data_IF_898134631978
#
_entry.id   IF_898134631978
#
_cell.length_a   1.000
_cell.length_b   1.000
_cell.length_c   1.000
_cell.angle_alpha   90.00
_cell.angle_beta   90.00
_cell.angle_gamma   90.00
#
_symmetry.space_group_name_H-M   'P 1'
#
loop_
_entity.id
_entity.type
_entity.pdbx_description
1 polymer ?
#
# COMPACT_ATOMS: atom_id res chain seq x y z
N UNK A 1 -0.98 24.62 -0.79
CA UNK A 1 -0.52 24.93 -2.43
C UNK A 1 -1.09 23.51 -2.91
N UNK A 2 -1.44 23.54 -4.05
CA UNK A 2 -2.33 22.39 -4.62
C UNK A 2 -1.09 22.29 -6.03
N UNK A 3 -0.85 20.80 -6.66
CA UNK A 3 -0.01 20.61 -7.51
C UNK A 3 -0.48 19.69 -7.80
N UNK A 4 -1.19 19.35 -9.69
CA UNK A 4 -0.96 18.76 -11.11
C UNK A 4 0.05 18.36 -11.39
N UNK A 5 0.43 17.05 -11.22
CA UNK A 5 1.60 16.84 -12.20
C UNK A 5 1.81 15.95 -13.57
N UNK A 6 1.90 15.93 -14.71
CA UNK A 6 2.04 14.56 -15.69
C UNK A 6 3.42 14.02 -15.62
N UNK A 7 3.31 13.31 -15.59
CA UNK A 7 3.98 12.13 -15.40
C UNK A 7 3.80 10.87 -16.49
N UNK A 8 5.46 10.84 -17.39
CA UNK A 8 5.13 9.81 -18.32
C UNK A 8 4.92 8.63 -17.47
N UNK A 9 4.36 7.65 -18.17
CA UNK A 9 4.10 6.30 -17.67
C UNK A 9 5.32 5.07 -18.71
N UNK A 10 5.95 5.32 -19.82
CA UNK A 10 6.66 4.54 -20.44
C UNK A 10 8.13 5.38 -20.17
N UNK A 11 7.71 6.71 -20.09
CA UNK A 11 9.36 7.51 -20.00
C UNK A 11 9.74 8.14 -18.79
N UNK A 12 11.28 8.19 -18.41
CA UNK A 12 11.19 9.32 -16.99
C UNK A 12 11.29 10.47 -17.17
N UNK A 13 10.15 10.87 -17.14
CA UNK A 13 9.44 12.40 -17.47
C UNK A 13 8.15 12.83 -16.54
N UNK A 14 8.23 14.31 -15.76
CA UNK A 14 7.32 14.93 -15.54
C UNK A 14 7.45 16.69 -15.38
N UNK A 15 5.82 16.72 -15.43
CA UNK A 15 5.93 18.12 -15.40
C UNK A 15 4.39 19.14 -14.81
N UNK A 16 4.77 19.95 -13.52
CA UNK A 16 3.64 20.42 -13.39
C UNK A 16 2.82 21.19 -14.71
N UNK A 17 1.75 21.07 -14.54
CA UNK A 17 0.35 21.25 -15.76
C UNK A 17 -0.56 22.23 -14.88
N UNK A 18 -0.59 22.21 -13.19
CA UNK A 18 -1.63 23.08 -12.57
C UNK A 18 -0.56 23.21 -11.21
N UNK A 19 -0.49 24.52 -10.73
CA UNK A 19 -0.56 24.98 -9.53
C UNK A 19 -1.91 26.00 -8.98
N UNK A 20 -1.69 25.97 -7.72
CA UNK A 20 -2.54 26.82 -7.31
C UNK A 20 -2.74 26.96 -5.53
N UNK A 21 -2.99 27.84 -4.87
CA UNK A 21 -2.82 28.66 -3.17
C UNK A 21 -4.46 28.33 -3.20
N UNK A 22 -4.05 27.77 -1.42
CA UNK A 22 -5.72 27.65 -0.89
C UNK A 22 -6.75 27.29 -1.44
N UNK A 23 -6.74 26.22 -2.10
CA UNK A 23 -7.92 25.41 -3.35
C UNK A 23 -7.43 23.97 -3.14
N UNK A 24 -9.13 23.70 -3.34
CA UNK A 24 -9.28 21.83 -3.48
C UNK A 24 -8.95 21.84 -4.72
N UNK A 25 -8.90 20.80 -5.30
CA UNK A 25 -8.82 19.97 -6.43
C UNK A 25 -10.71 19.84 -6.71
N UNK A 26 -10.98 20.24 -7.81
CA UNK A 26 -11.96 20.01 -8.04
C UNK A 26 -12.16 19.39 -8.94
N UNK A 27 -13.30 18.52 -9.33
CA UNK A 27 -13.72 17.60 -10.71
C UNK A 27 -13.45 18.77 -12.04
N UNK A 28 -13.50 20.04 -12.19
CA UNK A 28 -13.94 20.80 -13.03
C UNK A 28 -12.63 20.98 -13.40
N UNK A 29 -11.44 21.20 -12.23
CA UNK A 29 -9.67 21.25 -12.41
C UNK A 29 -9.11 20.39 -12.95
N UNK A 30 -9.75 18.71 -12.57
CA UNK A 30 -8.84 17.50 -12.82
C UNK A 30 -9.42 17.36 -14.42
N UNK A 31 -10.71 17.70 -15.15
CA UNK A 31 -11.18 17.59 -16.11
C UNK A 31 -10.29 18.64 -17.26
N UNK A 32 -10.19 19.58 -16.77
CA UNK A 32 -9.93 20.75 -17.35
C UNK A 32 -8.56 20.22 -17.90
N UNK A 33 -7.51 19.31 -16.76
CA UNK A 33 -6.03 19.50 -16.56
C UNK A 33 -5.69 18.25 -17.84
N UNK A 34 -6.83 17.11 -17.69
CA UNK A 34 -7.01 15.80 -18.58
C UNK A 34 -6.86 16.65 -19.80
N UNK A 35 -8.09 17.44 -20.12
CA UNK A 35 -8.57 17.86 -21.89
C UNK A 35 -7.29 18.92 -22.60
N UNK A 36 -6.83 19.87 -21.51
CA UNK A 36 -5.14 20.17 -21.82
C UNK A 36 -3.61 19.42 -22.26
N UNK A 37 -4.03 18.23 -21.50
CA UNK A 37 -2.68 17.25 -21.88
C UNK A 37 -3.17 16.55 -23.26
N UNK A 38 -4.84 16.00 -23.21
CA UNK A 38 -5.18 15.72 -24.66
C UNK A 38 -4.74 16.44 -25.81
N UNK A 39 -5.45 17.61 -25.04
CA UNK A 39 -4.97 18.56 -26.69
C UNK A 39 -3.74 19.04 -26.95
N UNK A 40 -2.95 18.61 -25.96
CA UNK A 40 -1.27 18.72 -26.22
C UNK A 40 -0.57 17.73 -26.86
N UNK A 41 -1.46 16.67 -27.07
CA UNK A 41 -0.91 15.52 -28.02
C UNK A 41 -0.91 14.35 -26.41
N UNK A 42 -0.62 14.52 -25.30
CA UNK A 42 -0.72 13.31 -24.62
C UNK A 42 -2.08 12.61 -24.16
N UNK A 43 -1.86 11.46 -24.57
CA UNK A 43 -2.92 10.26 -23.36
C UNK A 43 -2.71 10.52 -22.18
N UNK A 44 -3.55 10.86 -21.31
CA UNK A 44 -3.59 10.69 -19.82
C UNK A 44 -4.59 8.97 -19.66
N UNK A 45 -3.88 7.87 -19.22
CA UNK A 45 -4.72 7.20 -19.13
C UNK A 45 -5.29 6.75 -17.66
N UNK A 46 -4.28 6.81 -16.13
CA UNK A 46 -4.69 7.20 -14.97
C UNK A 46 -4.16 8.70 -14.38
N UNK A 47 -5.16 8.41 -13.15
CA UNK A 47 -4.53 9.87 -12.20
C UNK A 47 -4.50 9.14 -10.71
N UNK A 48 -3.30 9.74 -10.26
CA UNK A 48 -3.22 9.05 -8.64
C UNK A 48 -3.27 10.32 -7.76
N UNK A 49 -4.17 9.62 -6.34
CA UNK A 49 -4.56 10.76 -5.64
C UNK A 49 -3.70 10.53 -4.27
N UNK A 50 -3.82 11.29 -3.15
CA UNK A 50 -4.02 11.05 -1.95
C UNK A 50 -5.30 10.36 -1.08
N UNK A 51 -5.50 10.07 -0.33
CA UNK A 51 -6.99 9.90 0.93
C UNK A 51 -7.32 10.99 1.47
N UNK A 52 -6.76 11.94 1.15
CA UNK A 52 -7.60 12.85 1.72
C UNK A 52 -8.72 12.86 2.23
N UNK A 53 -9.37 13.86 2.65
CA UNK A 53 -11.08 13.81 3.03
C UNK A 53 -11.64 14.73 1.41
N UNK A 54 -11.02 15.79 1.33
CA UNK A 54 -11.17 16.34 0.41
C UNK A 54 -11.49 15.49 -1.04
N UNK A 55 -9.79 14.45 -1.72
CA UNK A 55 -9.90 13.89 -2.19
C UNK A 55 -11.13 12.71 -2.32
N UNK A 56 -11.22 12.07 -1.48
CA UNK A 56 -12.10 11.17 -1.23
C UNK A 56 -13.48 11.90 -1.39
N UNK A 57 -14.08 12.73 -0.93
CA UNK A 57 -15.20 13.82 -1.62
C UNK A 57 -14.69 14.00 -2.73
N UNK A 58 -13.92 14.03 -3.70
CA UNK A 58 -13.89 14.21 -5.12
C UNK A 58 -14.42 13.08 -5.85
N UNK A 59 -13.71 11.76 -5.37
CA UNK A 59 -13.75 10.24 -6.12
C UNK A 59 -14.90 9.71 -5.94
N UNK A 60 -16.03 10.46 -4.82
CA UNK A 60 -17.61 10.06 -5.06
C UNK A 60 -18.14 11.15 -6.21
N UNK A 61 -17.73 12.32 -6.30
CA UNK A 61 -18.32 13.29 -7.03
C UNK A 61 -17.92 12.37 -8.68
N UNK A 62 -16.60 12.00 -9.05
CA UNK A 62 -16.09 11.50 -10.07
C UNK A 62 -16.79 9.61 -10.56
N UNK A 63 -18.06 9.04 -9.36
CA UNK A 63 -18.85 8.12 -9.01
C UNK A 63 -17.33 6.63 -9.44
N UNK A 64 -16.29 7.35 -8.61
CA UNK A 64 -15.38 5.98 -8.91
C UNK A 64 -16.15 4.58 -7.76
N UNK A 65 -16.21 4.02 -8.87
CA UNK A 65 -16.56 2.22 -8.15
C UNK A 65 -15.55 1.13 -8.25
N UNK A 66 -16.21 -0.02 -7.47
CA UNK A 66 -14.84 -1.00 -7.35
C UNK A 66 -14.69 -1.80 -8.27
N UNK A 67 -16.46 -1.52 -9.13
CA UNK A 67 -16.35 -1.99 -10.19
C UNK A 67 -15.99 -1.92 -11.24
N UNK A 68 -15.40 -3.06 -12.11
CA UNK A 68 -14.46 -2.90 -13.08
C UNK A 68 -15.71 -2.65 -14.30
N UNK A 69 -15.29 -1.64 -15.09
CA UNK A 69 -16.67 -1.05 -16.05
C UNK A 69 -16.26 -2.32 -17.25
N UNK A 70 -16.83 -2.91 -18.11
CA UNK A 70 -16.60 -4.32 -19.32
C UNK A 70 -16.10 -3.17 -20.38
N UNK A 71 -15.92 -2.02 -20.30
CA UNK A 71 -15.51 -1.35 -21.84
C UNK A 71 -14.67 -0.32 -21.51
N UNK A 72 -12.62 -0.61 -21.70
CA UNK A 72 -11.78 0.22 -21.08
C UNK A 72 -11.44 1.19 -22.08
N UNK A 73 -12.47 1.19 -22.95
CA UNK A 73 -11.33 2.13 -24.66
C UNK A 73 -11.10 3.37 -23.96
N UNK A 74 -12.09 3.94 -23.23
CA UNK A 74 -11.61 5.51 -22.70
C UNK A 74 -11.60 5.90 -21.56
N UNK A 75 -11.43 5.19 -20.75
CA UNK A 75 -11.04 5.53 -19.16
C UNK A 75 -10.12 5.92 -18.92
N UNK A 76 -10.41 7.19 -17.71
CA UNK A 76 -8.72 7.28 -17.22
C UNK A 76 -8.70 6.72 -15.91
N UNK A 77 -8.06 5.31 -15.39
CA UNK A 77 -8.03 4.94 -14.32
C UNK A 77 -7.68 5.67 -12.75
N UNK A 78 -8.08 5.41 -11.84
CA UNK A 78 -8.09 6.27 -10.58
C UNK A 78 -6.97 4.98 -9.44
N UNK A 79 -5.69 5.78 -9.24
CA UNK A 79 -5.29 4.94 -8.33
C UNK A 79 -5.04 5.88 -6.88
N UNK A 80 -5.43 5.17 -6.00
CA UNK A 80 -4.99 5.56 -4.39
C UNK A 80 -3.30 5.43 -4.39
N UNK A 81 -2.44 6.31 -3.40
CA UNK A 81 -1.58 6.50 -3.80
C UNK A 81 -0.85 5.35 -2.54
N UNK A 82 -0.53 4.30 -2.99
CA UNK A 82 -0.06 3.39 -2.24
C UNK A 82 1.01 3.18 -1.01
N UNK A 83 2.20 3.77 -0.70
CA UNK A 83 2.89 4.67 0.46
C UNK A 83 1.76 4.65 1.23
N UNK A 84 0.57 5.95 0.81
CA UNK A 84 -0.14 6.07 1.68
C UNK A 84 -1.14 5.01 2.63
N UNK A 85 -1.47 4.02 1.57
CA UNK A 85 -2.42 2.92 2.20
C UNK A 85 -1.75 1.95 3.17
N UNK A 86 0.08 1.87 2.89
CA UNK A 86 0.69 1.12 3.36
C UNK A 86 1.10 1.48 4.72
N UNK A 87 0.82 3.33 5.00
CA UNK A 87 0.89 3.71 6.42
C UNK A 87 -0.15 3.91 7.37
N UNK A 88 -1.49 3.74 6.58
CA UNK A 88 -2.50 3.59 7.06
C UNK A 88 -2.75 1.99 8.25
N UNK A 89 -2.90 1.15 7.07
CA UNK A 89 -2.71 0.13 7.49
C UNK A 89 -1.52 -0.70 8.74
N UNK A 90 -0.08 0.03 8.58
CA UNK A 90 0.19 -0.29 9.66
C UNK A 90 -0.05 0.74 11.08
N UNK A 91 -0.59 1.47 11.41
CA UNK A 91 -1.27 2.79 12.03
C UNK A 91 -2.60 1.98 12.94
N UNK A 92 -3.08 0.93 11.67
CA UNK A 92 -4.12 0.24 12.70
C UNK A 92 -3.81 -0.89 13.73
N UNK A 93 -2.59 -1.75 12.36
CA UNK A 93 -1.85 -2.75 13.20
C UNK A 93 -1.29 -2.29 14.06
N UNK A 94 -0.86 -1.18 14.24
CA UNK A 94 -0.08 -1.48 15.34
C UNK A 94 -0.89 -0.64 16.76
N UNK A 95 -2.01 0.33 16.53
CA UNK A 95 -3.11 0.73 17.44
C UNK A 95 -4.21 -0.12 18.13
N UNK A 96 -4.76 -0.89 17.09
CA UNK A 96 -5.55 -1.90 17.30
C UNK A 96 -5.83 -3.23 16.59
N UNK A 97 -4.77 -3.50 15.97
CA UNK A 97 -4.65 -5.09 15.07
C UNK A 97 -5.79 -5.41 14.22
N UNK A 98 -6.37 -6.05 13.53
CA UNK A 98 -6.77 -6.57 12.99
C UNK A 98 -7.80 -8.13 13.19
N UNK A 99 -8.89 -8.35 12.87
CA UNK A 99 -9.75 -9.78 12.81
C UNK A 99 -9.72 -10.52 11.60
N UNK A 100 -9.04 -11.31 11.35
CA UNK A 100 -8.98 -11.93 10.05
C UNK A 100 -10.40 -13.19 9.88
N UNK A 101 -10.77 -13.29 8.83
CA UNK A 101 -11.71 -14.05 8.29
C UNK A 101 -11.74 -15.27 9.18
N UNK A 102 -10.91 -16.29 9.60
CA UNK A 102 -10.67 -17.16 10.49
C UNK A 102 -10.93 -17.15 12.13
N UNK A 103 -11.30 -15.52 12.29
CA UNK A 103 -11.81 -15.15 13.29
C UNK A 103 -10.20 -15.31 14.19
N UNK A 104 -9.31 -15.14 13.68
CA UNK A 104 -8.14 -14.88 13.91
C UNK A 104 -7.75 -13.19 14.72
N UNK A 105 -7.32 -12.74 15.95
CA UNK A 105 -6.95 -11.34 15.87
C UNK A 105 -5.72 -11.29 15.87
N UNK A 106 -5.31 -10.43 14.90
CA UNK A 106 -3.65 -10.14 14.47
C UNK A 106 -3.31 -8.76 15.34
N UNK A 107 -2.34 -8.67 15.72
CA UNK A 107 -2.03 -7.24 16.09
C UNK A 107 -0.06 -7.48 16.30
N UNK A 108 0.45 -6.04 16.52
CA UNK A 108 1.78 -6.10 17.09
C UNK A 108 2.54 -6.94 18.20
N UNK A 109 1.81 -7.39 18.93
CA UNK A 109 1.91 -8.22 19.92
C UNK A 109 3.00 -9.61 19.79
N UNK A 110 2.94 -9.98 19.27
CA UNK A 110 3.65 -11.13 18.60
C UNK A 110 5.03 -10.75 18.02
N UNK A 111 5.07 -9.76 17.29
CA UNK A 111 6.08 -8.94 16.77
C UNK A 111 7.04 -8.29 17.75
N UNK A 112 6.36 -7.78 19.04
CA UNK A 112 7.28 -7.34 20.09
C UNK A 112 7.94 -8.14 20.87
N UNK A 113 7.31 -9.26 20.75
CA UNK A 113 7.88 -10.91 21.86
C UNK A 113 9.02 -10.79 20.74
N UNK A 114 8.73 -10.99 19.64
CA UNK A 114 9.84 -11.23 18.21
C UNK A 114 11.14 -10.28 18.87
N UNK A 115 11.02 -8.86 18.94
CA UNK A 115 12.12 -8.34 19.27
C UNK A 115 13.02 -8.01 20.14
N UNK A 116 12.50 -8.81 21.23
CA UNK A 116 13.07 -9.20 22.47
C UNK A 116 14.26 -10.28 22.63
N UNK A 117 13.53 -11.17 21.72
CA UNK A 117 14.11 -12.72 21.85
C UNK A 117 14.92 -12.57 20.64
N UNK A 118 15.01 -11.68 19.61
CA UNK A 118 15.68 -11.69 18.40
C UNK A 118 16.96 -10.45 18.83
N UNK A 119 17.27 -10.07 20.33
CA UNK A 119 18.19 -9.51 20.63
C UNK A 119 19.72 -9.66 21.02
N UNK A 120 20.50 -10.76 20.05
CA UNK A 120 21.39 -11.16 20.11
C UNK A 120 22.37 -10.25 18.82
N UNK A 121 23.83 -10.56 19.28
CA UNK A 121 25.03 -9.52 18.19
C UNK A 121 24.19 -10.45 17.11
N UNK A 122 23.57 -11.99 16.49
CA UNK A 122 23.33 -11.69 14.94
C UNK A 122 21.71 -12.48 14.75
N UNK A 123 21.05 -11.29 14.55
CA UNK A 123 19.46 -11.22 14.39
C UNK A 123 19.17 -11.73 12.99
N UNK A 124 17.99 -12.63 13.29
CA UNK A 124 17.02 -13.33 12.11
C UNK A 124 16.57 -11.50 11.36
N UNK A 125 16.29 -10.97 11.95
CA UNK A 125 15.41 -9.53 11.43
C UNK A 125 16.47 -8.23 12.08
N UNK A 126 17.30 -8.16 11.42
CA UNK A 126 18.44 -7.43 12.21
C UNK A 126 17.83 -5.74 11.75
N UNK A 127 16.60 -5.27 10.74
CA UNK A 127 16.08 -3.88 10.65
C UNK A 127 14.70 -3.63 11.68
N UNK A 128 14.33 -4.90 12.53
CA UNK A 128 13.44 -4.96 13.26
C UNK A 128 13.63 -4.63 14.44
N UNK A 129 12.87 -3.36 15.07
CA UNK A 129 13.23 -2.90 16.54
C UNK A 129 12.06 -1.77 17.00
N UNK A 130 11.80 -1.62 18.07
CA UNK A 130 10.74 -1.35 18.90
C UNK A 130 9.98 0.37 18.22
N UNK A 131 11.07 0.84 17.27
CA UNK A 131 10.75 2.17 16.73
C UNK A 131 9.37 1.67 15.28
N UNK A 132 9.47 0.51 15.29
CA UNK A 132 8.36 0.28 14.10
C UNK A 132 6.74 0.38 15.08
N UNK A 133 7.04 0.85 16.60
CA UNK A 133 5.92 0.66 16.77
C UNK A 133 5.25 2.25 17.62
N UNK A 134 6.73 2.72 17.94
CA UNK A 134 6.62 4.13 18.22
C UNK A 134 6.75 4.95 17.16
N UNK A 135 5.45 4.96 16.35
CA UNK A 135 5.15 5.92 15.33
C UNK A 135 4.71 7.57 15.91
N UNK A 136 5.13 7.82 16.48
CA UNK A 136 4.53 9.30 17.57
C UNK A 136 4.39 10.37 16.77
N UNK A 137 3.77 11.11 16.80
CA UNK A 137 3.52 12.25 15.61
C UNK A 137 3.50 12.41 14.05
N UNK A 138 2.96 13.80 13.49
CA UNK A 138 2.55 13.35 12.02
C UNK A 138 4.32 13.21 11.30
N UNK A 139 5.37 13.22 11.87
CA UNK A 139 6.82 13.11 11.23
C UNK A 139 7.04 11.42 10.82
N UNK A 140 6.84 11.49 11.67
CA UNK A 140 7.22 9.41 12.02
C UNK A 140 6.31 8.75 11.03
N UNK A 141 4.80 9.50 11.52
CA UNK A 141 3.76 8.60 10.59
C UNK A 141 4.02 8.88 8.74
N UNK A 142 5.25 9.19 8.88
CA UNK A 142 5.27 9.48 7.09
C UNK A 142 6.29 8.68 6.65
N UNK A 143 6.99 7.86 7.37
CA UNK A 143 8.35 6.88 6.99
C UNK A 143 7.39 5.56 6.35
N UNK A 144 7.43 5.78 5.20
CA UNK A 144 7.51 4.41 4.57
C UNK A 144 8.49 3.20 4.78
N UNK A 145 9.84 3.92 5.01
CA UNK A 145 10.63 2.77 5.24
C UNK A 145 10.46 1.82 6.80
N UNK A 146 10.10 2.29 7.66
CA UNK A 146 9.39 1.60 8.51
C UNK A 146 8.32 0.50 8.32
N UNK A 147 7.34 1.04 7.26
CA UNK A 147 6.15 -0.14 7.28
C UNK A 147 6.36 -1.27 6.54
N UNK A 148 7.54 -1.01 5.56
CA UNK A 148 7.77 -1.76 4.49
C UNK A 148 9.13 -2.52 5.58
N UNK A 149 9.39 -2.19 6.49
CA UNK A 149 10.33 -3.24 7.47
C UNK A 149 9.64 -4.12 8.47
N UNK A 150 8.62 -2.94 8.61
CA UNK A 150 7.67 -4.33 9.89
C UNK A 150 6.97 -5.53 8.65
N UNK A 151 6.61 -5.17 7.73
CA UNK A 151 5.60 -5.73 6.86
C UNK A 151 6.71 -6.64 6.16
N UNK A 152 7.95 -7.22 6.32
CA UNK A 152 8.91 -7.94 5.69
C UNK A 152 9.14 -9.26 5.80
N UNK A 153 8.79 -10.43 4.63
CA UNK A 153 8.88 -12.03 4.71
C UNK A 153 9.84 -12.39 5.75
N UNK A 154 10.98 -11.65 6.31
CA UNK A 154 11.64 -12.03 6.99
C UNK A 154 11.02 -11.97 8.14
N UNK A 155 10.75 -10.90 9.01
CA UNK A 155 9.37 -11.26 9.82
C UNK A 155 8.38 -12.48 10.08
N UNK A 156 7.93 -12.61 9.00
CA UNK A 156 6.75 -13.31 8.95
C UNK A 156 7.56 -15.06 9.04
N UNK A 157 9.22 -15.15 8.26
CA UNK A 157 9.76 -16.53 8.47
C UNK A 157 10.34 -16.45 10.06
N UNK A 158 10.67 -15.19 11.25
CA UNK A 158 11.29 -15.38 11.99
C UNK A 158 9.96 -15.91 13.01
N UNK A 159 8.85 -15.33 13.01
CA UNK A 159 7.66 -15.68 13.66
C UNK A 159 7.27 -17.31 13.55
N UNK A 160 7.38 -17.71 12.21
CA UNK A 160 7.51 -19.00 12.37
C UNK A 160 8.58 -20.35 12.67
N UNK A 161 9.91 -19.39 12.82
CA UNK A 161 10.89 -20.20 13.19
C UNK A 161 10.80 -20.19 14.90
N UNK A 162 10.62 -19.27 15.33
CA UNK A 162 10.99 -19.23 17.11
C UNK A 162 9.65 -19.74 17.58
N UNK A 163 8.47 -19.51 16.88
CA UNK A 163 7.49 -20.48 17.84
C UNK A 163 7.13 -19.88 18.81
N UNK A 164 6.62 -18.47 18.80
CA UNK A 164 6.51 -17.24 19.96
C UNK A 164 5.71 -18.38 20.66
N UNK A 165 4.68 -18.49 20.58
CA UNK A 165 3.42 -18.78 21.66
C UNK A 165 3.12 -20.71 21.12
N UNK A 166 2.61 -21.53 21.65
CA UNK A 166 1.76 -22.95 21.37
C UNK A 166 0.86 -22.64 20.55
N UNK A 167 0.23 -21.63 20.27
CA UNK A 167 -0.85 -21.03 19.57
C UNK A 167 -0.21 -21.17 17.27
N UNK A 168 -0.42 -22.23 17.12
CA UNK A 168 0.53 -22.49 15.68
C UNK A 168 -0.83 -21.51 14.82
N UNK A 169 -2.09 -21.78 15.28
CA UNK A 169 -2.96 -20.57 14.16
C UNK A 169 -2.86 -19.41 14.11
N UNK A 170 -2.51 -18.66 15.31
CA UNK A 170 -2.31 -17.18 15.60
C UNK A 170 -0.75 -16.92 14.57
N UNK A 171 0.18 -17.85 14.82
CA UNK A 171 1.28 -17.49 14.19
C UNK A 171 0.97 -17.33 12.49
N UNK A 172 0.80 -18.62 12.31
CA UNK A 172 0.58 -18.30 10.70
C UNK A 172 -0.50 -17.96 10.46
N UNK A 173 -1.57 -17.33 10.98
CA UNK A 173 -2.04 -16.19 9.83
C UNK A 173 -1.55 -14.94 9.99
N UNK A 174 -0.58 -14.52 11.21
CA UNK A 174 -0.42 -13.13 11.35
C UNK A 174 1.12 -13.42 10.16
N UNK A 175 1.71 -14.15 9.91
CA UNK A 175 3.06 -14.89 9.27
C UNK A 175 2.45 -14.32 7.85
N UNK A 176 1.06 -15.44 7.30
CA UNK A 176 0.35 -15.25 5.79
C UNK A 176 0.26 -13.47 5.89
N UNK A 177 -0.47 -13.17 6.82
CA UNK A 177 -0.82 -11.59 6.81
C UNK A 177 0.42 -10.81 6.25
N UNK A 178 1.52 -10.96 7.01
CA UNK A 178 2.74 -9.86 6.42
C UNK A 178 3.18 -10.14 5.46
N UNK A 179 2.94 -11.66 4.75
CA UNK A 179 3.28 -12.37 3.82
C UNK A 179 2.64 -11.01 2.65
N UNK A 180 1.50 -11.37 2.69
CA UNK A 180 0.37 -10.91 1.68
C UNK A 180 0.81 -9.65 1.49
N UNK A 181 1.38 -8.88 2.54
CA UNK A 181 1.28 -7.56 2.81
C UNK A 181 2.94 -7.31 1.98
N UNK A 182 4.01 -8.11 2.69
CA UNK A 182 4.90 -7.76 1.80
C UNK A 182 5.08 -7.80 0.22
N UNK A 183 4.08 -8.81 -0.21
CA UNK A 183 4.12 -8.97 -1.86
C UNK A 183 3.79 -8.25 -2.37
N UNK A 184 2.41 -7.39 -1.80
CA UNK A 184 1.80 -6.35 -2.19
C UNK A 184 2.58 -5.38 -2.53
N UNK A 185 3.38 -5.05 -1.41
CA UNK A 185 4.26 -3.89 -1.17
C UNK A 185 5.20 -3.98 -2.40
N UNK A 186 5.90 -5.11 -2.09
CA UNK A 186 7.07 -5.01 -3.38
C UNK A 186 6.58 -5.25 -4.74
N UNK A 187 5.17 -5.78 -5.40
CA UNK A 187 4.84 -5.36 -6.25
C UNK A 187 4.03 -4.19 -6.28
N UNK A 188 3.89 -3.10 -5.96
CA UNK A 188 3.50 -1.78 -6.14
C UNK A 188 4.30 -0.85 -6.22
N UNK A 189 5.49 -0.85 -5.41
CA UNK A 189 6.10 -0.05 -5.29
C UNK A 189 7.73 -0.05 -5.89
N UNK A 190 7.97 -1.45 -6.30
CA UNK A 190 9.38 -1.87 -6.80
C UNK A 190 9.24 -2.10 -8.26
N UNK A 191 10.36 -1.57 -9.45
CA UNK A 191 10.24 -2.07 -10.80
C UNK A 191 12.07 -2.42 -11.05
N UNK A 192 12.22 -3.49 -10.96
CA UNK A 192 13.03 -4.39 -11.13
C UNK A 192 12.71 -5.51 -12.34
N UNK A 193 14.06 -5.88 -12.69
CA UNK A 193 13.82 -6.50 -14.14
C UNK A 193 13.92 -7.99 -13.34
N UNK A 194 12.97 -8.76 -14.03
CA UNK A 194 13.00 -10.19 -14.24
C UNK A 194 12.52 -10.64 -12.80
N UNK A 195 12.29 -9.79 -11.77
CA UNK A 195 12.23 -10.37 -10.29
C UNK A 195 10.96 -10.67 -10.36
N UNK A 196 10.28 -11.73 -9.66
CA UNK A 196 8.99 -11.67 -9.25
C UNK A 196 8.30 -11.29 -8.38
N UNK A 197 7.07 -10.15 -8.41
CA UNK A 197 6.54 -9.42 -7.70
C UNK A 197 7.17 -8.17 -7.48
N UNK A 198 8.09 -7.74 -7.93
CA UNK A 198 9.29 -6.74 -8.34
C UNK A 198 8.84 -6.00 -9.55
N UNK A 199 8.91 -6.62 -10.34
CA UNK A 199 8.80 -6.12 -11.87
C UNK A 199 7.42 -5.91 -12.28
N UNK A 200 7.61 -5.23 -13.82
CA UNK A 200 6.66 -4.88 -14.23
C UNK A 200 5.26 -5.70 -14.32
N UNK A 201 3.91 -5.13 -14.26
CA UNK A 201 2.93 -5.65 -14.45
C UNK A 201 2.68 -6.74 -15.35
N UNK A 202 2.60 -7.49 -15.83
CA UNK A 202 2.06 -8.52 -17.42
C UNK A 202 3.50 -9.53 -17.06
N UNK A 203 4.06 -9.73 -16.80
CA UNK A 203 5.54 -10.75 -16.71
C UNK A 203 5.29 -12.09 -16.13
N UNK A 204 4.61 -11.92 -15.22
CA UNK A 204 4.37 -13.16 -14.46
C UNK A 204 2.53 -12.63 -13.81
N UNK A 205 1.57 -12.75 -14.92
CA UNK A 205 0.43 -12.17 -14.44
C UNK A 205 -0.33 -13.57 -13.68
N UNK A 206 -0.01 -14.20 -13.66
CA UNK A 206 -0.79 -15.84 -13.05
C UNK A 206 -0.42 -15.40 -11.30
N UNK A 207 0.70 -15.02 -11.20
CA UNK A 207 1.89 -14.81 -9.82
C UNK A 207 0.92 -13.33 -9.25
N UNK A 208 0.92 -12.50 -9.93
CA UNK A 208 0.98 -10.43 -10.05
C UNK A 208 -0.81 -10.87 -9.67
N UNK A 209 -1.78 -11.52 -10.96
CA UNK A 209 -2.96 -11.35 -10.18
C UNK A 209 -3.16 -12.11 -8.87
N UNK A 210 -2.85 -13.59 -9.12
CA UNK A 210 -3.09 -13.99 -7.20
C UNK A 210 -2.09 -13.19 -6.52
N UNK A 211 -1.18 -12.71 -6.53
CA UNK A 211 -0.92 -11.45 -5.01
C UNK A 211 -2.28 -10.64 -4.76
N UNK A 212 -2.59 -9.58 -5.81
CA UNK A 212 -3.13 -8.68 -5.92
C UNK A 212 -4.55 -9.23 -5.46
N UNK A 213 -5.19 -10.23 -5.93
CA UNK A 213 -6.67 -11.31 -5.47
C UNK A 213 -6.35 -11.21 -4.47
N UNK A 214 -5.24 -11.86 -3.62
CA UNK A 214 -4.62 -12.30 -1.74
C UNK A 214 -5.19 -11.17 -1.15
N UNK A 215 -4.36 -10.01 -1.42
CA UNK A 215 -4.40 -8.93 -0.62
C UNK A 215 -5.91 -8.26 -0.69
N UNK A 216 -6.66 -8.27 -1.67
CA UNK A 216 -7.78 -7.92 -1.93
C UNK A 216 -8.76 -8.08 -0.59
N UNK A 217 -9.12 -10.09 -0.90
CA UNK A 217 -9.52 -10.38 -0.18
C UNK A 217 -9.07 -10.36 1.46
N UNK A 218 -8.27 -10.45 1.44
CA UNK A 218 -8.16 -9.91 3.03
C UNK A 218 -8.35 -8.91 3.53
N UNK A 219 -8.23 -7.42 2.83
CA UNK A 219 -8.57 -5.77 3.46
C UNK A 219 -10.02 -5.86 3.05
N UNK A 220 -10.78 -6.68 2.14
CA UNK A 220 -11.82 -6.64 2.04
C UNK A 220 -12.76 -7.36 3.40
N UNK A 221 -12.29 -8.62 3.90
CA UNK A 221 -12.72 -9.55 4.87
C UNK A 221 -12.21 -8.70 6.21
N UNK A 222 -10.68 -8.11 6.68
CA UNK A 222 -10.36 -8.03 7.53
C UNK A 222 -11.42 -6.77 8.60
N UNK A 223 -11.42 -7.13 10.06
CA UNK A 223 -12.13 -5.47 10.32
C UNK A 223 -11.40 -5.58 11.68
N UNK A 224 -11.36 -4.18 11.59
CA UNK A 224 -11.42 -3.14 13.50
C UNK A 224 -11.93 -4.08 14.48
N UNK A 225 -11.30 -4.74 15.46
CA UNK A 225 -12.15 -4.79 16.57
C UNK A 225 -13.25 -3.53 17.22
#
# INVERSE_FOLDING_TARGET
MQIIVLRGLFYNWKQPIYMDFDTTISKDIVFKAINKAHASGYNVVACVSDMSGENYGLWNKLNVSIENPADITKEVFLFADTPHLLKLLQNWFVYKGFLLDDNVYVDKSLISVLIELDSNELKVCHKLNKQHFEVVGAVRRQYIKLVVQLFQSTTAKALELYKLVNDENIISNLSAFIVSVNDWSDFMLHQQLLQLLKCGYGLYEVEQNKCLNDVFRIVKTMHSP
#
